data_IF_609294295460
#
_entry.id   IF_609294295460
#
_cell.length_a   1.000
_cell.length_b   1.000
_cell.length_c   1.000
_cell.angle_alpha   90.00
_cell.angle_beta   90.00
_cell.angle_gamma   90.00
#
_symmetry.space_group_name_H-M   'P 1'
#
loop_
_entity.id
_entity.type
_entity.pdbx_description
1 polymer ?
#
# COMPACT_ATOMS: atom_id res chain seq x y z
N UNK A 1 -6.34 -16.90 -25.97
CA UNK A 1 -5.78 -17.80 -25.21
C UNK A 1 -4.51 -17.63 -24.52
N UNK A 2 -4.18 -17.40 -22.61
CA UNK A 2 -3.50 -17.32 -22.51
C UNK A 2 -2.94 -18.88 -22.21
N UNK A 3 -1.82 -18.87 -21.98
CA UNK A 3 -1.63 -20.55 -22.39
C UNK A 3 -0.54 -21.01 -20.43
N UNK A 4 -1.04 -22.15 -20.17
CA UNK A 4 -0.72 -22.65 -18.31
C UNK A 4 0.29 -22.42 -18.55
N UNK A 5 1.18 -20.94 -17.78
CA UNK A 5 2.73 -21.15 -17.68
C UNK A 5 2.93 -19.35 -17.44
N UNK A 6 2.46 -18.51 -17.68
CA UNK A 6 2.79 -17.67 -17.63
C UNK A 6 2.92 -16.95 -15.60
N UNK A 7 4.01 -16.80 -15.62
CA UNK A 7 3.94 -16.86 -14.04
C UNK A 7 3.29 -15.12 -13.40
N UNK A 8 1.66 -15.35 -13.31
CA UNK A 8 1.08 -14.28 -12.46
C UNK A 8 1.57 -14.06 -11.38
N UNK A 9 2.12 -12.63 -11.24
CA UNK A 9 1.75 -11.77 -10.14
C UNK A 9 1.06 -10.87 -9.83
N UNK A 10 1.14 -10.55 -8.53
CA UNK A 10 0.12 -9.48 -8.39
C UNK A 10 1.22 -8.40 -7.62
N UNK A 11 1.60 -6.91 -8.40
CA UNK A 11 2.60 -6.04 -7.42
C UNK A 11 1.68 -5.16 -7.04
N UNK A 12 1.64 -4.78 -5.97
CA UNK A 12 0.87 -3.83 -5.08
C UNK A 12 1.47 -2.72 -4.68
N UNK A 13 1.34 -1.46 -5.09
CA UNK A 13 2.39 -0.07 -4.52
C UNK A 13 1.63 0.05 -3.36
N UNK A 14 1.95 0.51 -2.50
CA UNK A 14 1.67 1.12 -1.24
C UNK A 14 2.50 2.17 -0.23
N UNK A 15 1.82 2.84 0.44
CA UNK A 15 2.66 3.74 1.60
C UNK A 15 2.15 3.35 3.23
N UNK A 16 2.57 3.29 3.72
CA UNK A 16 2.56 2.97 5.05
C UNK A 16 1.84 3.97 5.60
N UNK A 17 1.95 5.02 5.66
CA UNK A 17 0.76 6.46 6.40
C UNK A 17 -0.58 6.52 5.31
N UNK A 18 -0.86 5.60 4.30
CA UNK A 18 -1.98 5.55 3.54
C UNK A 18 -2.98 4.86 4.12
N UNK A 19 -4.01 4.53 4.46
CA UNK A 19 -4.87 3.63 5.17
C UNK A 19 -5.23 2.49 3.89
N UNK A 20 -5.89 3.49 3.06
CA UNK A 20 -6.21 2.17 1.91
C UNK A 20 -5.41 1.19 1.80
N UNK A 21 -4.05 1.73 1.69
CA UNK A 21 -3.05 0.67 1.67
C UNK A 21 -3.10 -0.16 2.21
N UNK A 22 -3.47 0.22 3.96
CA UNK A 22 -3.52 -0.64 5.02
C UNK A 22 -4.68 -1.45 4.58
N UNK A 23 -6.09 -1.10 4.50
CA UNK A 23 -6.93 -1.59 4.21
C UNK A 23 -7.04 -2.67 3.15
N UNK A 24 -5.91 -2.76 2.07
CA UNK A 24 -5.77 -3.23 0.77
C UNK A 24 -5.00 -4.89 0.83
N UNK A 25 -4.11 -4.56 1.79
CA UNK A 25 -3.26 -5.72 2.13
C UNK A 25 -3.67 -7.03 2.26
N UNK A 26 -5.27 -6.62 3.60
CA UNK A 26 -5.31 -8.36 4.20
C UNK A 26 -6.15 -8.90 2.91
N UNK A 27 -7.18 -8.28 2.15
CA UNK A 27 -7.75 -8.83 1.26
C UNK A 27 -6.98 -9.12 -0.09
N UNK A 28 -6.33 -8.61 -0.62
CA UNK A 28 -5.12 -8.53 -1.38
C UNK A 28 -3.98 -10.17 -1.13
N UNK A 29 -3.94 -9.98 -0.30
CA UNK A 29 -2.88 -11.65 0.47
C UNK A 29 -3.80 -12.54 0.56
N UNK A 30 -5.06 -12.76 0.78
CA UNK A 30 -5.97 -13.54 0.96
C UNK A 30 -6.51 -14.13 -0.23
N UNK A 31 -6.51 -12.93 -1.12
CA UNK A 31 -6.93 -13.45 -2.80
C UNK A 31 -5.75 -14.25 -3.93
N UNK A 32 -4.52 -13.71 -3.35
CA UNK A 32 -3.26 -14.28 -3.75
C UNK A 32 -3.03 -15.87 -3.39
N UNK A 33 -3.08 -15.73 -1.92
CA UNK A 33 -2.99 -17.42 -1.26
C UNK A 33 -3.93 -18.36 -1.84
N UNK A 34 -5.37 -17.67 -2.07
CA UNK A 34 -6.42 -18.48 -2.85
C UNK A 34 -6.00 -19.26 -4.09
N UNK A 35 -5.62 -18.10 -5.01
CA UNK A 35 -5.26 -18.51 -6.42
C UNK A 35 -3.97 -19.09 -6.94
N UNK A 36 -3.04 -18.62 -5.64
CA UNK A 36 -1.64 -19.33 -5.60
C UNK A 36 -0.63 -18.51 -6.43
N UNK A 37 -0.94 -17.38 -6.23
CA UNK A 37 -0.48 -15.88 -7.14
C UNK A 37 0.74 -15.71 -6.07
N UNK A 38 1.70 -14.88 -6.31
CA UNK A 38 2.79 -14.31 -5.79
C UNK A 38 1.85 -12.90 -5.20
N UNK A 39 2.48 -12.53 -4.21
CA UNK A 39 2.35 -11.24 -3.94
C UNK A 39 3.35 -10.67 -3.48
N UNK A 40 3.81 -9.36 -4.67
CA UNK A 40 4.80 -8.47 -4.47
C UNK A 40 4.62 -6.92 -3.74
N UNK A 41 4.96 -6.60 -2.95
CA UNK A 41 4.80 -5.31 -2.05
C UNK A 41 5.54 -4.14 -2.79
N UNK A 42 5.66 -3.30 -3.17
CA UNK A 42 6.40 -2.02 -3.78
C UNK A 42 6.06 -0.89 -3.23
N UNK A 43 7.46 -0.36 -2.64
CA UNK A 43 6.97 0.76 -1.70
C UNK A 43 6.57 2.14 -2.91
N UNK A 44 5.73 3.01 -2.47
CA UNK A 44 5.60 4.38 -3.72
C UNK A 44 5.37 5.51 -2.60
N UNK A 45 6.68 6.16 -2.29
CA UNK A 45 6.35 7.53 -1.34
C UNK A 45 4.83 8.27 -2.24
N UNK A 46 3.80 8.70 -0.89
CA UNK A 46 3.15 9.70 -1.24
C UNK A 46 3.62 11.01 -0.61
N UNK A 47 3.25 12.40 -1.52
CA UNK A 47 3.74 13.45 -0.67
C UNK A 47 2.91 13.83 0.79
N UNK A 48 3.66 14.15 1.49
CA UNK A 48 3.18 14.91 3.11
C UNK A 48 2.02 15.72 2.58
N UNK A 49 1.22 15.36 3.40
CA UNK A 49 -0.02 16.20 3.04
C UNK A 49 -0.07 17.34 4.53
N UNK A 50 0.44 18.68 3.94
CA UNK A 50 0.33 19.81 4.88
C UNK A 50 -0.98 20.09 5.29
N UNK A 51 -1.52 20.44 6.06
CA UNK A 51 -2.59 20.74 6.55
C UNK A 51 -2.55 22.62 6.26
N UNK A 52 -3.19 22.80 4.70
CA UNK A 52 -3.49 24.67 4.56
C UNK A 52 -4.48 25.05 5.33
N UNK A 53 -3.98 25.88 6.31
CA UNK A 53 -5.12 26.82 6.83
C UNK A 53 -6.35 27.22 6.14
N UNK A 54 -7.07 27.08 7.26
CA UNK A 54 -9.01 27.05 6.89
C UNK A 54 -8.78 28.80 5.79
N UNK A 55 -8.97 29.07 4.98
CA UNK A 55 -10.01 30.61 4.07
C UNK A 55 -10.47 30.90 4.55
N UNK A 56 -11.28 31.84 5.32
CA UNK A 56 -12.82 31.96 5.37
C UNK A 56 -13.43 32.23 4.47
N UNK A 57 -12.87 31.71 3.35
CA UNK A 57 -14.32 30.99 2.19
C UNK A 57 -14.02 30.88 1.09
N UNK A 58 -14.31 29.30 1.09
CA UNK A 58 -14.59 28.13 0.36
C UNK A 58 -14.81 28.02 -0.88
N UNK A 59 -13.83 28.11 -1.74
CA UNK A 59 -14.07 28.03 -3.31
C UNK A 59 -15.05 26.57 -3.84
N UNK A 60 -15.58 26.49 -4.53
CA UNK A 60 -16.46 25.92 -5.27
C UNK A 60 -15.67 24.30 -5.24
N UNK A 61 -14.05 24.42 -5.50
CA UNK A 61 -13.67 23.19 -5.78
C UNK A 61 -12.97 22.86 -4.29
N UNK A 62 -12.65 23.54 -3.60
CA UNK A 62 -12.57 23.45 -1.95
C UNK A 62 -13.46 22.64 -1.48
N UNK A 63 -14.96 23.04 -1.53
CA UNK A 63 -16.44 22.50 -1.28
C UNK A 63 -16.06 21.11 -2.10
N UNK A 64 -15.85 20.76 -3.01
CA UNK A 64 -15.58 19.43 -3.69
C UNK A 64 -14.97 18.34 -3.30
N UNK A 65 -13.56 18.96 -3.18
CA UNK A 65 -12.51 18.71 -2.64
C UNK A 65 -13.01 18.17 -0.77
N UNK A 66 -13.48 18.90 0.04
CA UNK A 66 -14.23 18.54 0.99
C UNK A 66 -14.93 17.25 1.24
N UNK A 67 -15.97 17.32 0.63
CA UNK A 67 -16.85 16.54 0.24
C UNK A 67 -16.39 14.78 -0.31
N UNK A 68 -15.98 15.47 -1.00
CA UNK A 68 -14.82 13.86 -1.26
C UNK A 68 -14.12 13.40 -0.13
N UNK A 69 -13.38 13.92 0.43
CA UNK A 69 -12.10 13.84 1.91
C UNK A 69 -13.31 13.16 2.86
N UNK A 70 -14.69 13.72 2.82
CA UNK A 70 -15.59 12.92 3.88
C UNK A 70 -16.19 11.85 3.59
N UNK A 71 -16.65 11.58 2.33
CA UNK A 71 -16.95 10.22 1.42
C UNK A 71 -15.56 9.06 2.05
N UNK A 72 -14.30 9.76 1.53
CA UNK A 72 -13.22 8.86 1.58
C UNK A 72 -12.83 8.31 2.91
N UNK A 73 -13.40 8.85 4.04
CA UNK A 73 -13.41 8.76 5.18
C UNK A 73 -14.32 7.76 6.01
N UNK A 74 -15.34 8.06 5.18
CA UNK A 74 -16.64 7.17 5.65
C UNK A 74 -15.65 5.69 5.13
N UNK A 75 -15.57 5.98 4.09
CA UNK A 75 -15.43 4.16 3.35
C UNK A 75 -14.56 3.73 4.05
N UNK A 76 -12.71 4.31 4.15
CA UNK A 76 -12.28 3.77 5.72
C UNK A 76 -13.17 3.41 6.66
N UNK A 77 -13.90 3.73 7.66
CA UNK A 77 -14.63 3.66 8.72
C UNK A 77 -15.15 2.31 8.41
N UNK A 78 -15.86 2.01 7.42
CA UNK A 78 -16.34 0.92 6.65
C UNK A 78 -15.72 -0.08 6.92
N UNK A 79 -14.64 -0.07 5.52
CA UNK A 79 -13.56 -1.00 5.44
C UNK A 79 -12.96 -1.18 6.78
N UNK A 80 -12.24 -0.48 7.24
CA UNK A 80 -11.55 -1.14 8.90
C UNK A 80 -12.94 -1.55 9.78
N UNK A 81 -14.09 -1.55 9.85
CA UNK A 81 -15.02 -2.35 10.59
C UNK A 81 -15.22 -3.58 9.92
N UNK A 82 -15.11 -3.54 9.13
CA UNK A 82 -15.25 -5.25 8.15
C UNK A 82 -13.64 -6.10 8.60
N UNK A 83 -12.81 -5.84 8.85
CA UNK A 83 -11.74 -6.21 8.73
C UNK A 83 -10.93 -6.34 10.42
N UNK A 84 -12.11 -5.42 11.21
CA UNK A 84 -12.03 -5.44 12.64
C UNK A 84 -10.35 -5.06 12.95
N UNK A 85 -10.08 -3.88 12.24
CA UNK A 85 -9.03 -2.99 12.31
C UNK A 85 -9.06 -1.24 12.84
N UNK A 86 -8.67 -0.99 14.12
CA UNK A 86 -8.46 0.51 14.22
C UNK A 86 -7.23 1.20 13.41
N UNK A 87 -7.85 2.17 13.59
CA UNK A 87 -7.17 3.15 13.25
C UNK A 87 -6.85 4.45 13.64
N UNK A 88 -6.04 4.45 14.79
CA UNK A 88 -6.21 5.69 15.49
C UNK A 88 -4.55 6.67 15.16
N UNK A 89 -3.93 6.39 14.31
CA UNK A 89 -2.84 7.11 14.01
C UNK A 89 -3.53 8.35 13.49
N UNK A 90 -2.90 9.75 13.55
CA UNK A 90 -3.07 10.70 12.23
C UNK A 90 -1.46 10.48 11.15
N UNK A 91 -1.92 10.59 10.47
CA UNK A 91 -1.08 10.26 9.03
C UNK A 91 -0.69 11.50 8.47
N UNK A 92 -1.20 12.68 8.90
CA UNK A 92 -0.51 14.08 8.57
C UNK A 92 0.58 14.01 9.18
N UNK A 93 1.13 14.69 7.87
CA UNK A 93 2.24 15.37 8.38
C UNK A 93 3.94 14.37 8.19
N UNK A 94 3.09 13.22 8.52
CA UNK A 94 3.70 11.84 8.55
C UNK A 94 5.12 11.67 7.22
N UNK A 95 6.06 11.82 7.34
CA UNK A 95 7.24 11.06 6.92
C UNK A 95 7.23 9.21 6.76
N UNK A 96 7.05 8.50 5.61
CA UNK A 96 7.59 7.27 5.39
C UNK A 96 8.22 6.58 5.15
N UNK A 97 9.19 7.55 4.87
CA UNK A 97 10.48 7.26 3.96
C UNK A 97 11.03 6.26 4.87
N UNK A 98 11.72 5.95 5.58
CA UNK A 98 12.19 4.84 6.38
C UNK A 98 11.57 3.61 6.50
N UNK A 99 10.38 3.83 6.47
CA UNK A 99 9.43 2.52 6.44
C UNK A 99 9.67 2.09 4.92
N UNK A 100 9.70 2.65 4.36
CA UNK A 100 9.16 2.71 2.75
C UNK A 100 10.86 1.71 3.08
N UNK A 101 12.12 1.87 2.74
CA UNK A 101 13.33 1.63 3.06
C UNK A 101 13.27 0.31 3.40
N UNK A 102 13.02 0.12 4.94
CA UNK A 102 12.46 -1.01 5.44
C UNK A 102 11.92 -2.32 4.38
N UNK A 103 10.47 -1.98 3.41
CA UNK A 103 10.22 -2.37 3.10
C UNK A 103 10.86 -3.18 1.39
N UNK A 104 11.75 -2.42 1.40
CA UNK A 104 12.71 -3.08 0.22
C UNK A 104 13.93 -3.60 0.88
N UNK A 105 14.15 -3.45 2.08
CA UNK A 105 15.18 -4.79 2.99
C UNK A 105 14.89 -5.87 3.05
N UNK A 106 13.13 -5.69 3.56
CA UNK A 106 12.54 -6.58 4.09
C UNK A 106 12.10 -8.03 2.79
N UNK A 107 11.89 -7.26 1.40
CA UNK A 107 11.59 -7.91 0.09
C UNK A 107 12.42 -8.54 -0.18
N UNK A 108 14.65 -7.80 -0.24
CA UNK A 108 15.14 -8.57 -0.39
C UNK A 108 15.27 -10.05 0.35
N UNK A 109 15.04 -9.88 1.68
CA UNK A 109 15.38 -10.91 2.90
C UNK A 109 14.49 -11.96 2.59
N UNK A 110 13.35 -11.87 1.45
CA UNK A 110 11.61 -12.91 2.03
C UNK A 110 10.87 -12.81 2.50
N UNK A 111 11.00 -11.65 3.68
CA UNK A 111 10.15 -10.72 4.79
C UNK A 111 9.11 -9.68 4.01
N UNK A 112 9.57 -9.05 3.51
CA UNK A 112 8.27 -8.45 2.67
C UNK A 112 6.74 -7.88 3.54
N UNK A 113 6.09 -9.18 2.85
CA UNK A 113 4.74 -9.00 3.29
C UNK A 113 4.36 -9.24 5.11
N UNK A 114 4.98 -9.64 5.50
CA UNK A 114 5.41 -9.84 7.22
C UNK A 114 5.31 -8.37 7.60
N UNK A 115 6.67 -7.87 6.87
CA UNK A 115 7.28 -6.82 7.60
C UNK A 115 6.07 -5.58 7.19
N UNK A 116 5.70 -5.43 5.88
CA UNK A 116 4.47 -4.51 6.17
C UNK A 116 3.16 -4.71 6.69
N UNK A 117 2.64 -5.73 7.07
CA UNK A 117 2.08 -6.29 7.76
C UNK A 117 1.99 -5.53 9.78
N UNK A 118 3.36 -5.90 10.11
CA UNK A 118 3.89 -5.47 11.11
C UNK A 118 3.92 -3.86 11.32
N UNK A 119 4.40 -2.93 10.01
CA UNK A 119 4.70 -1.85 10.08
C UNK A 119 3.51 -1.20 10.23
N UNK A 120 2.25 -1.53 9.34
CA UNK A 120 0.87 -1.19 9.45
C UNK A 120 0.27 -0.98 10.51
N UNK A 121 0.08 -2.47 11.31
CA UNK A 121 -0.53 -2.35 12.69
C UNK A 121 0.06 -1.74 13.55
N UNK A 122 1.26 -1.38 13.83
CA UNK A 122 2.25 -0.50 15.08
C UNK A 122 1.66 0.57 14.57
N UNK A 123 1.94 1.52 13.48
CA UNK A 123 1.96 2.51 12.69
C UNK A 123 -0.21 3.01 13.33
N UNK A 124 -0.86 1.70 12.51
CA UNK A 124 -2.12 2.44 12.68
C UNK A 124 -2.65 2.02 13.85
N UNK A 125 -2.78 1.26 14.65
CA UNK A 125 -2.81 0.90 15.91
C UNK A 125 -2.20 1.52 17.46
N UNK A 126 -0.74 1.99 17.36
CA UNK A 126 -0.12 2.33 18.65
C UNK A 126 0.76 3.28 18.05
N UNK A 127 0.41 3.84 17.19
CA UNK A 127 1.04 5.64 16.60
C UNK A 127 2.70 5.14 16.35
N UNK A 128 3.65 3.99 15.91
CA UNK A 128 4.78 4.25 16.03
C UNK A 128 5.03 5.37 14.88
N UNK A 129 6.20 5.51 15.19
CA UNK A 129 7.04 6.09 14.14
C UNK A 129 7.31 5.68 12.93
N UNK A 130 7.06 6.28 11.86
CA UNK A 130 7.42 5.67 10.57
C UNK A 130 8.89 6.14 10.25
N UNK A 131 9.37 6.98 10.59
CA UNK A 131 11.06 7.61 10.51
C UNK A 131 11.77 6.92 11.28
N UNK A 132 11.53 6.22 12.50
CA UNK A 132 12.35 6.05 13.27
C UNK A 132 12.77 4.27 12.98
N UNK A 133 14.82 4.63 12.74
CA UNK A 133 15.09 3.80 11.93
C UNK A 133 15.48 2.84 13.19
N UNK A 134 15.48 2.85 14.31
CA UNK A 134 15.96 1.88 15.45
C UNK A 134 14.46 0.85 15.09
N UNK A 135 13.11 1.04 15.63
CA UNK A 135 12.08 0.24 15.35
C UNK A 135 11.76 -0.54 14.11
N UNK A 136 11.81 0.49 13.14
CA UNK A 136 12.44 -0.44 11.74
C UNK A 136 13.20 -1.82 11.68
N UNK A 137 14.29 -1.22 12.22
CA UNK A 137 15.51 -2.09 12.56
C UNK A 137 15.60 -3.63 13.16
N UNK A 138 14.63 -2.93 14.39
CA UNK A 138 13.81 -4.18 15.42
C UNK A 138 12.82 -5.22 14.28
N UNK A 139 11.95 -4.39 14.16
CA UNK A 139 10.59 -5.34 13.06
C UNK A 139 11.48 -6.23 12.34
N UNK A 140 12.73 -5.53 11.00
CA UNK A 140 13.02 -6.60 10.42
C UNK A 140 14.41 -7.88 11.33
N UNK A 141 14.69 -7.26 12.39
CA UNK A 141 15.52 -8.34 12.96
C UNK A 141 14.51 -9.46 13.29
N UNK A 142 13.27 -8.91 13.88
CA UNK A 142 12.83 -9.78 14.74
C UNK A 142 12.16 -10.98 13.77
N UNK A 143 12.35 -10.19 12.41
CA UNK A 143 11.19 -11.62 11.42
C UNK A 143 12.66 -12.02 10.48
N UNK A 144 13.84 -12.35 10.89
CA UNK A 144 14.89 -12.91 10.29
C UNK A 144 16.18 -11.86 9.63
N UNK A 145 15.63 -10.67 9.54
CA UNK A 145 16.33 -9.57 8.39
C UNK A 145 17.09 -8.67 9.00
N UNK A 146 18.06 -8.94 9.55
CA UNK A 146 18.72 -8.34 10.70
C UNK A 146 19.97 -7.38 9.57
N UNK A 147 20.63 -6.47 9.84
CA UNK A 147 21.44 -5.24 9.33
C UNK A 147 20.64 -4.60 8.57
N UNK A 148 19.72 -4.04 8.57
CA UNK A 148 19.21 -3.32 7.71
C UNK A 148 20.18 -1.36 8.03
N UNK A 149 20.02 -1.35 6.84
CA UNK A 149 21.17 -0.09 6.49
C UNK A 149 21.19 0.97 5.80
N UNK A 150 19.64 1.98 5.75
CA UNK A 150 18.65 2.55 4.78
C UNK A 150 19.37 3.43 4.09
N UNK A 151 20.43 3.68 4.40
CA UNK A 151 21.83 4.35 3.54
C UNK A 151 21.93 4.00 2.13
N UNK A 152 21.60 2.51 2.21
CA UNK A 152 21.93 1.60 0.80
C UNK A 152 20.64 1.37 -0.04
N UNK A 153 19.40 1.49 0.38
CA UNK A 153 18.33 1.30 -0.23
C UNK A 153 17.90 2.72 -0.50
N UNK A 154 18.36 4.23 -0.74
CA UNK A 154 17.48 5.29 -0.92
C UNK A 154 17.43 5.13 -2.49
N UNK A 155 18.72 4.76 -3.14
CA UNK A 155 19.00 5.08 -4.72
C UNK A 155 17.97 4.01 -5.17
N UNK A 156 17.12 3.00 -4.37
CA UNK A 156 16.41 1.38 -4.96
C UNK A 156 15.44 2.19 -5.00
N UNK A 157 14.92 2.98 -3.71
CA UNK A 157 13.62 3.35 -3.67
C UNK A 157 13.56 5.23 -4.49
N UNK A 158 14.19 5.42 -4.95
CA UNK A 158 14.08 6.37 -6.49
C UNK A 158 13.79 5.63 -7.45
N UNK A 159 14.25 4.63 -8.27
CA UNK A 159 14.48 3.66 -9.12
C UNK A 159 13.22 2.60 -8.98
N UNK A 160 12.53 2.81 -7.51
CA UNK A 160 11.31 1.91 -8.11
C UNK A 160 10.20 2.47 -8.16
N UNK A 161 10.62 4.43 -7.52
CA UNK A 161 9.32 4.80 -7.80
C UNK A 161 9.54 5.32 -9.01
N UNK A 162 10.51 5.68 -9.79
CA UNK A 162 10.82 5.74 -11.15
C UNK A 162 9.94 5.22 -12.53
N UNK A 163 10.70 3.80 -12.18
CA UNK A 163 9.56 2.85 -13.00
C UNK A 163 8.07 2.31 -12.66
N UNK A 164 8.05 2.55 -11.57
CA UNK A 164 6.05 2.48 -11.17
C UNK A 164 5.31 3.45 -11.99
N UNK A 165 5.95 4.82 -11.35
CA UNK A 165 5.43 5.76 -12.29
C UNK A 165 5.56 6.53 -13.94
N UNK A 166 6.77 5.46 -14.58
CA UNK A 166 6.53 4.91 -16.06
C UNK A 166 5.41 4.34 -16.51
N UNK A 167 5.29 3.06 -15.40
CA UNK A 167 3.91 1.78 -15.91
C UNK A 167 2.62 2.61 -15.36
N UNK A 168 2.70 3.75 -15.24
CA UNK A 168 1.83 4.79 -14.52
C UNK A 168 1.03 4.27 -13.16
N UNK A 169 1.63 4.45 -12.69
CA UNK A 169 1.12 4.76 -11.22
C UNK A 169 1.51 5.83 -10.94
N UNK A 170 0.43 6.39 -9.83
CA UNK A 170 0.29 7.80 -9.27
C UNK A 170 0.15 8.38 -7.95
N UNK A 171 -0.81 6.94 -7.43
CA UNK A 171 -1.13 6.64 -6.12
C UNK A 171 -1.08 5.57 -5.55
N UNK A 172 -1.78 5.53 -4.79
CA UNK A 172 -1.98 4.05 -3.78
C UNK A 172 -2.95 3.79 -2.93
N UNK A 173 -3.55 2.72 -2.73
CA UNK A 173 -2.79 1.62 -3.33
C UNK A 173 -3.06 1.36 -4.67
N UNK A 174 -1.88 1.03 -5.61
CA UNK A 174 -2.45 0.68 -6.93
C UNK A 174 -1.49 -0.86 -7.36
N UNK A 175 -2.57 -1.19 -8.27
CA UNK A 175 -2.07 -2.52 -8.45
C UNK A 175 -1.73 -2.93 -9.88
N UNK A 176 -0.59 -3.50 -10.25
CA UNK A 176 -0.26 -3.95 -11.46
C UNK A 176 -0.30 -5.16 -11.73
N UNK A 177 -1.49 -5.70 -12.27
CA UNK A 177 -1.63 -7.22 -13.27
C UNK A 177 -1.60 -7.54 -14.34
N UNK A 178 -0.65 -8.54 -14.89
CA UNK A 178 -1.19 -8.72 -16.49
C UNK A 178 -0.82 -7.22 -17.79
N UNK A 179 -0.05 -6.71 -17.05
CA UNK A 179 -0.04 -5.71 -17.55
C UNK A 179 -0.54 -4.22 -17.84
N UNK A 180 -1.75 -4.58 -16.80
CA UNK A 180 -3.02 -3.45 -16.33
C UNK A 180 -2.56 -2.88 -15.12
N UNK A 181 -3.21 -1.41 -14.90
CA UNK A 181 -2.90 -0.92 -13.77
C UNK A 181 -4.35 -0.23 -13.08
N UNK A 182 -4.68 -0.83 -11.76
CA UNK A 182 -6.03 -0.88 -11.05
C UNK A 182 -5.67 0.45 -9.84
N UNK A 183 -6.87 1.41 -9.41
CA UNK A 183 -6.41 1.94 -8.21
C UNK A 183 -7.30 1.74 -7.40
N UNK A 184 -7.25 1.41 -6.28
CA UNK A 184 -8.31 1.00 -5.22
C UNK A 184 -8.24 -0.61 -5.27
N UNK A 185 -8.61 -0.89 -4.00
CA UNK A 185 -9.63 -2.33 -3.87
C UNK A 185 -10.38 -2.72 -4.25
N UNK A 186 -11.56 -1.52 -4.58
CA UNK A 186 -12.70 -1.97 -5.30
C UNK A 186 -12.26 -2.63 -6.34
N UNK A 187 -11.47 -2.78 -7.06
CA UNK A 187 -11.01 -3.98 -8.37
C UNK A 187 -10.82 -4.99 -7.90
N UNK A 188 -10.51 -5.40 -7.04
CA UNK A 188 -10.03 -6.67 -6.24
C UNK A 188 -10.96 -8.17 -7.66
N UNK A 189 -11.91 -7.58 -7.30
CA UNK A 189 -13.18 -8.48 -7.90
C UNK A 189 -12.66 -8.78 -9.65
N UNK A 190 -12.35 -7.48 -10.14
CA UNK A 190 -11.81 -7.47 -11.84
C UNK A 190 -10.14 -8.28 -11.83
N UNK A 191 -9.63 -8.24 -10.85
CA UNK A 191 -8.47 -8.71 -10.79
C UNK A 191 -8.18 -9.86 -10.44
N UNK A 192 -9.64 -10.67 -9.52
CA UNK A 192 -9.37 -11.75 -9.11
C UNK A 192 -10.34 -12.71 -10.67
N UNK A 193 -11.26 -12.47 -11.26
CA UNK A 193 -11.40 -12.15 -12.61
C UNK A 193 -9.84 -12.94 -13.72
N UNK A 194 -9.31 -11.48 -14.13
CA UNK A 194 -8.54 -11.87 -14.68
C UNK A 194 -7.31 -12.90 -14.69
N UNK A 195 -6.92 -13.15 -13.34
CA UNK A 195 -6.11 -14.04 -12.44
C UNK A 195 -6.49 -15.68 -12.75
N UNK A 196 -7.83 -15.47 -12.96
CA UNK A 196 -8.48 -16.69 -12.92
C UNK A 196 -8.73 -17.66 -13.94
N UNK A 197 -8.09 -16.40 -15.36
CA UNK A 197 -8.60 -16.83 -16.42
C UNK A 197 -9.68 -16.73 -17.50
N UNK A 198 -10.56 -15.35 -17.08
CA UNK A 198 -11.59 -15.22 -16.83
C UNK A 198 -12.95 -16.47 -17.33
N UNK A 199 -12.80 -17.59 -16.45
CA UNK A 199 -13.38 -18.02 -16.36
C UNK A 199 -14.59 -17.93 -15.75
N UNK A 200 -14.77 -17.16 -15.00
CA UNK A 200 -16.08 -16.67 -14.08
C UNK A 200 -17.14 -15.69 -14.56
N UNK A 201 -17.90 -15.44 -14.40
CA UNK A 201 -18.93 -14.43 -14.85
C UNK A 201 -18.16 -12.94 -14.38
N UNK A 202 -17.95 -12.21 -15.67
CA UNK A 202 -17.80 -11.05 -15.48
C UNK A 202 -18.04 -10.04 -14.52
N UNK A 203 -17.13 -9.21 -13.52
CA UNK A 203 -18.40 -8.76 -12.10
C UNK A 203 -18.63 -7.34 -12.77
N UNK A 204 -19.76 -6.99 -12.64
CA UNK A 204 -20.52 -5.75 -12.68
C UNK A 204 -20.15 -4.58 -11.81
#
# INVERSE_FOLDING_TARGET
SALPGENHVIRLAIDFKNALSWLSLGPTRAMAEELGVPLELLPYQTEVSVLTEARKEETVAERHARVRAEYYADDLKRYAKLQNLELVADSHGVDSTMALLGLLWGNQKGVGLDYAHSVFSRFWSDSMCLDDVQSIGEILTLLGAPGFEPGAMHEELNTVRATLEAEGVFSVPMYLVEGQVFQGREHLPMIRWLLAGERESVPI
#
